data_IF_881135212658
#
_entry.id   IF_881135212658
#
_cell.length_a   1.000
_cell.length_b   1.000
_cell.length_c   1.000
_cell.angle_alpha   90.00
_cell.angle_beta   90.00
_cell.angle_gamma   90.00
#
_symmetry.space_group_name_H-M   'P 1'
#
loop_
_entity.id
_entity.type
_entity.pdbx_description
1 polymer ?
#
# COMPACT_ATOMS: atom_id res chain seq x y z
N UNK A 1 -22.24 22.60 3.08
CA UNK A 1 -21.49 21.40 2.72
C UNK A 1 -20.93 21.18 3.98
N UNK A 2 -20.91 19.77 5.09
CA UNK A 2 -20.31 19.28 5.86
C UNK A 2 -19.03 19.11 5.32
N UNK A 3 -17.78 19.53 5.88
CA UNK A 3 -15.99 18.90 5.56
C UNK A 3 -16.25 17.61 5.73
N UNK A 4 -16.35 16.72 5.13
CA UNK A 4 -16.15 15.30 5.26
C UNK A 4 -14.85 14.96 5.99
N UNK A 5 -13.82 15.57 5.20
CA UNK A 5 -12.48 14.96 5.39
C UNK A 5 -12.02 15.74 6.99
N UNK A 6 -12.68 16.27 7.75
CA UNK A 6 -12.23 17.09 8.60
C UNK A 6 -12.93 16.62 9.85
N UNK A 7 -13.91 15.45 9.49
CA UNK A 7 -14.88 15.12 10.25
C UNK A 7 -13.92 13.74 10.41
N UNK A 8 -13.91 13.03 9.59
CA UNK A 8 -13.20 11.86 9.42
C UNK A 8 -11.25 11.57 9.48
N UNK A 9 -10.81 13.01 9.62
CA UNK A 9 -9.23 13.31 10.11
C UNK A 9 -9.39 12.25 11.48
N UNK A 10 -10.11 12.59 12.59
CA UNK A 10 -9.09 12.52 13.91
C UNK A 10 -9.86 10.54 14.35
N UNK A 11 -10.18 9.99 13.29
CA UNK A 11 -10.42 8.69 13.02
C UNK A 11 -9.05 7.59 13.08
N UNK A 12 -8.02 8.37 12.00
CA UNK A 12 -7.02 7.68 11.67
C UNK A 12 -6.99 6.69 10.73
N UNK A 13 -8.27 6.38 10.35
CA UNK A 13 -8.61 5.64 9.23
C UNK A 13 -7.65 4.77 8.77
N UNK A 14 -7.78 3.02 8.69
CA UNK A 14 -6.17 2.65 8.51
C UNK A 14 -7.22 1.57 7.12
N UNK A 15 -8.66 0.72 7.31
CA UNK A 15 -9.35 0.08 6.99
C UNK A 15 -10.11 0.82 5.66
N UNK A 16 -10.32 1.83 6.10
CA UNK A 16 -11.20 2.69 4.90
C UNK A 16 -10.68 3.75 4.55
N UNK A 17 -10.85 3.97 3.04
CA UNK A 17 -9.93 5.03 2.12
C UNK A 17 -11.12 5.98 1.71
N UNK A 18 -11.14 7.42 2.23
CA UNK A 18 -12.32 7.98 1.91
C UNK A 18 -11.55 8.62 0.05
N UNK A 19 -12.63 8.40 -0.54
CA UNK A 19 -12.76 8.45 -2.07
C UNK A 19 -14.00 10.37 -2.43
N UNK A 20 -12.80 11.16 -2.43
CA UNK A 20 -13.72 12.57 -2.11
C UNK A 20 -14.52 12.92 -3.36
N UNK A 21 -13.80 12.51 -4.84
CA UNK A 21 -14.26 12.61 -5.98
C UNK A 21 -15.73 11.87 -5.99
N UNK A 22 -15.65 10.21 -5.41
CA UNK A 22 -16.72 9.61 -5.27
C UNK A 22 -17.97 9.84 -4.79
N UNK A 23 -17.33 10.59 -3.79
CA UNK A 23 -18.45 10.72 -2.36
C UNK A 23 -18.26 9.05 -1.34
N UNK A 24 -17.51 8.63 -1.28
CA UNK A 24 -17.41 7.19 -0.24
C UNK A 24 -16.28 7.04 0.39
N UNK A 25 -16.59 5.59 1.00
CA UNK A 25 -15.07 5.38 2.23
C UNK A 25 -15.28 3.81 1.59
N UNK A 26 -14.00 3.67 0.70
CA UNK A 26 -14.17 2.14 0.12
C UNK A 26 -13.51 1.46 0.81
N UNK A 27 -13.58 0.30 1.66
CA UNK A 27 -13.06 -0.95 1.87
C UNK A 27 -12.10 -1.56 1.76
N UNK A 28 -10.64 -1.92 2.38
CA UNK A 28 -9.49 -2.45 2.00
C UNK A 28 -9.96 -4.09 2.32
N UNK A 29 -10.79 -4.58 1.79
CA UNK A 29 -11.06 -6.16 2.06
C UNK A 29 -10.13 -7.49 2.37
N UNK A 30 -8.67 -7.30 2.13
CA UNK A 30 -7.74 -7.42 2.04
C UNK A 30 -7.54 -8.25 4.17
N UNK A 31 -8.03 -8.12 4.95
CA UNK A 31 -7.52 -7.58 6.07
C UNK A 31 -8.46 -8.35 7.34
N UNK A 32 -7.97 -8.51 8.50
CA UNK A 32 -9.17 -9.59 9.25
C UNK A 32 -10.42 -9.13 9.75
N UNK A 33 -11.87 -9.30 10.18
CA UNK A 33 -12.88 -8.83 9.72
C UNK A 33 -13.26 -7.95 10.87
N UNK A 34 -12.89 -8.60 12.27
CA UNK A 34 -12.56 -7.80 13.11
C UNK A 34 -12.02 -6.41 13.60
N UNK A 35 -10.64 -5.62 12.48
CA UNK A 35 -10.05 -4.95 12.62
C UNK A 35 -11.02 -4.34 11.75
N UNK A 36 -11.71 -4.09 10.62
CA UNK A 36 -12.54 -3.52 10.07
C UNK A 36 -13.88 -3.70 10.19
N UNK A 37 -14.70 -4.41 10.77
CA UNK A 37 -15.64 -4.18 12.18
C UNK A 37 -15.75 -2.82 12.76
N UNK A 38 -14.53 -3.21 13.84
CA UNK A 38 -14.10 -1.66 14.95
C UNK A 38 -14.18 -0.43 14.53
N UNK A 39 -13.56 -0.67 13.12
CA UNK A 39 -13.81 1.16 12.16
C UNK A 39 -14.68 1.36 11.74
N UNK A 40 -15.18 0.11 11.36
CA UNK A 40 -16.34 0.64 10.52
C UNK A 40 -17.81 1.22 11.62
N UNK A 41 -17.53 0.88 13.09
CA UNK A 41 -18.78 1.28 13.78
C UNK A 41 -18.54 2.82 14.35
N UNK A 42 -16.93 3.00 14.08
CA UNK A 42 -16.40 4.07 14.47
C UNK A 42 -16.37 5.40 13.39
N UNK A 43 -16.48 4.87 12.31
CA UNK A 43 -17.31 5.84 11.24
C UNK A 43 -18.43 6.34 10.75
N UNK A 44 -19.39 5.13 11.53
CA UNK A 44 -20.79 5.28 11.07
C UNK A 44 -21.48 5.74 12.18
N UNK A 45 -21.08 6.00 13.61
CA UNK A 45 -21.34 6.67 14.38
C UNK A 45 -20.54 8.53 14.60
N UNK A 46 -19.59 8.23 14.03
CA UNK A 46 -19.14 9.91 13.24
C UNK A 46 -19.72 10.55 12.24
N UNK A 47 -20.14 9.67 11.33
CA UNK A 47 -20.93 9.98 10.47
C UNK A 47 -22.63 10.32 10.65
N UNK A 48 -23.12 9.47 11.61
CA UNK A 48 -24.43 9.65 12.32
C UNK A 48 -24.58 11.09 13.52
N UNK A 49 -23.38 10.97 14.59
CA UNK A 49 -23.46 12.12 15.50
C UNK A 49 -23.49 13.54 14.61
N UNK A 50 -22.79 13.56 13.17
CA UNK A 50 -22.79 15.10 12.72
C UNK A 50 -23.66 14.94 11.92
N UNK A 51 -24.81 14.11 11.69
CA UNK A 51 -26.34 14.07 10.86
C UNK A 51 -25.45 14.31 9.23
N UNK A 52 -24.61 13.36 9.20
CA UNK A 52 -24.38 12.53 7.31
C UNK A 52 -25.18 11.31 7.14
N UNK A 53 -25.68 11.63 6.17
CA UNK A 53 -26.46 10.26 5.33
C UNK A 53 -25.75 9.30 4.78
N UNK A 54 -25.49 8.42 5.47
CA UNK A 54 -24.54 7.44 4.48
C UNK A 54 -25.91 6.23 4.05
N UNK A 55 -25.35 5.05 3.11
CA UNK A 55 -25.59 3.68 3.41
C UNK A 55 -24.80 2.70 2.74
N UNK A 56 -24.29 1.41 3.00
CA UNK A 56 -23.62 0.66 2.69
C UNK A 56 -23.66 -0.08 1.54
N UNK A 57 -23.06 0.08 1.00
CA UNK A 57 -23.17 -0.50 -0.81
C UNK A 57 -22.92 -2.13 -0.69
N UNK A 58 -23.15 -3.01 -2.29
CA UNK A 58 -23.03 -4.19 -2.71
C UNK A 58 -21.23 -4.49 -2.38
N UNK A 59 -20.28 -3.55 -2.33
CA UNK A 59 -19.06 -3.65 -2.08
C UNK A 59 -18.46 -3.59 -0.85
N UNK A 60 -19.58 -3.20 0.47
CA UNK A 60 -19.39 -3.06 1.90
C UNK A 60 -18.27 -1.43 1.66
N UNK A 61 -18.65 -0.72 0.59
CA UNK A 61 -18.39 1.10 0.60
C UNK A 61 -19.51 1.04 1.59
N UNK A 62 -18.69 2.55 2.20
CA UNK A 62 -19.97 3.44 2.59
C UNK A 62 -20.21 4.67 1.87
N UNK A 63 -21.48 4.83 1.11
CA UNK A 63 -21.56 6.09 0.07
C UNK A 63 -22.04 7.13 0.94
N UNK A 64 -21.59 8.39 1.36
CA UNK A 64 -22.09 9.60 1.46
C UNK A 64 -23.22 10.66 0.68
N UNK A 65 -24.48 10.17 1.42
CA UNK A 65 -25.62 10.88 1.01
C UNK A 65 -26.23 10.43 -0.28
N UNK A 66 -27.33 10.83 -0.99
CA UNK A 66 -28.22 9.91 -1.53
C UNK A 66 -29.48 9.21 -0.42
N UNK A 67 -30.32 8.33 -1.61
CA UNK A 67 -30.59 7.37 -0.94
C UNK A 67 -31.07 5.93 -1.33
N UNK A 68 -30.93 4.90 -0.65
CA UNK A 68 -30.82 3.83 -1.00
C UNK A 68 -32.15 3.17 -0.94
N UNK A 69 -32.62 3.27 -2.16
CA UNK A 69 -34.34 3.06 -2.42
C UNK A 69 -33.81 1.50 -3.11
N UNK A 70 -34.91 0.41 -3.10
CA UNK A 70 -34.67 -0.86 -4.05
C UNK A 70 -34.53 -0.51 -5.29
N UNK A 71 -35.09 0.37 -5.88
CA UNK A 71 -34.92 0.47 -7.31
C UNK A 71 -33.31 1.05 -7.75
N UNK A 72 -32.94 1.94 -6.39
CA UNK A 72 -31.31 2.25 -6.85
C UNK A 72 -30.20 1.12 -6.66
N UNK A 73 -30.58 0.35 -5.67
CA UNK A 73 -29.72 -0.69 -5.13
C UNK A 73 -29.73 -1.45 -6.68
N UNK A 74 -31.24 -1.81 -7.04
CA UNK A 74 -31.22 -3.51 -8.64
C UNK A 74 -30.60 -2.59 -9.23
N UNK A 75 -30.26 -0.90 -9.99
CA UNK A 75 -29.59 -0.16 -10.71
C UNK A 75 -28.26 -0.38 -10.63
N UNK A 76 -28.06 0.20 -9.19
CA UNK A 76 -26.14 0.26 -9.44
C UNK A 76 -26.12 -1.92 -9.31
N UNK A 77 -26.30 -2.24 -8.87
CA UNK A 77 -26.20 -4.15 -9.04
C UNK A 77 -25.81 -4.51 -10.30
N UNK A 78 -26.67 -3.60 -11.13
CA UNK A 78 -26.77 -4.28 -12.53
C UNK A 78 -25.44 -3.16 -13.36
N UNK A 79 -25.45 -2.32 -13.27
CA UNK A 79 -24.60 -1.29 -14.02
C UNK A 79 -23.17 -1.72 -13.24
N UNK A 80 -22.62 -2.10 -11.52
CA UNK A 80 -21.64 -2.88 -11.04
C UNK A 80 -21.03 -3.95 -11.89
N UNK A 81 -22.04 -5.03 -12.17
CA UNK A 81 -22.05 -6.21 -13.08
C UNK A 81 -21.34 -6.25 -14.14
N UNK A 82 -21.82 -5.09 -15.21
CA UNK A 82 -21.27 -5.16 -16.21
C UNK A 82 -20.21 -4.31 -15.88
N UNK A 83 -19.88 -3.03 -15.76
CA UNK A 83 -18.50 -2.83 -15.23
C UNK A 83 -17.65 -3.75 -14.77
N UNK A 84 -17.55 -4.68 -13.98
CA UNK A 84 -16.89 -6.02 -14.04
C UNK A 84 -16.96 -7.00 -14.96
N UNK A 85 -17.76 -6.92 -16.31
CA UNK A 85 -17.57 -7.91 -17.28
C UNK A 85 -16.96 -7.40 -17.94
N UNK A 86 -16.71 -5.90 -18.47
CA UNK A 86 -16.23 -5.24 -19.29
C UNK A 86 -14.93 -4.81 -18.81
N UNK A 87 -14.75 -4.49 -17.70
CA UNK A 87 -13.38 -4.53 -17.03
C UNK A 87 -12.33 -5.86 -17.26
N UNK A 88 -12.91 -6.76 -16.75
CA UNK A 88 -11.96 -8.09 -16.67
C UNK A 88 -11.62 -8.73 -17.74
N UNK A 89 -12.20 -7.67 -18.89
CA UNK A 89 -11.30 -8.70 -20.27
C UNK A 89 -10.38 -7.38 -20.73
N UNK A 90 -10.32 -6.83 -20.02
CA UNK A 90 -9.19 -5.70 -20.22
C UNK A 90 -7.65 -7.07 -19.93
N UNK A 91 -6.23 -6.26 -20.76
CA UNK A 91 -5.06 -6.68 -20.61
C UNK A 91 -4.27 -6.35 -19.48
N UNK A 92 -4.59 -6.35 -18.66
CA UNK A 92 -4.18 -5.68 -17.55
C UNK A 92 -3.62 -6.36 -16.67
N UNK A 93 -1.86 -5.84 -16.45
CA UNK A 93 -0.79 -6.83 -15.80
C UNK A 93 -0.51 -6.23 -14.33
N UNK A 94 -0.36 -6.43 -13.55
CA UNK A 94 0.20 -6.12 -12.31
C UNK A 94 1.32 -7.25 -11.61
N UNK A 95 2.75 -6.20 -11.65
CA UNK A 95 3.90 -7.07 -11.52
C UNK A 95 4.30 -6.89 -10.09
N UNK A 96 3.24 -7.48 -9.11
CA UNK A 96 3.18 -7.81 -7.58
C UNK A 96 2.04 -9.21 -7.49
N UNK A 97 2.87 -9.93 -6.38
CA UNK A 97 1.98 -10.79 -5.28
C UNK A 97 0.43 -10.73 -5.00
N UNK A 98 0.61 -9.40 -4.71
CA UNK A 98 -1.07 -8.52 -3.89
C UNK A 98 -1.49 -8.83 -5.39
N UNK A 99 -3.25 -9.69 -5.06
CA UNK A 99 -3.80 -9.83 -5.89
C UNK A 99 -5.02 -8.21 -5.77
N UNK A 100 -4.89 -8.00 -7.16
CA UNK A 100 -6.31 -6.48 -7.56
C UNK A 100 -7.11 -7.04 -8.66
N UNK A 101 -8.20 -6.36 -7.95
CA UNK A 101 -9.66 -6.59 -8.97
C UNK A 101 -9.03 -6.02 -10.56
N UNK A 102 -9.58 -6.93 -11.87
CA UNK A 102 -9.58 -6.89 -13.02
C UNK A 102 -8.55 -6.80 -13.45
N UNK A 103 -7.01 -6.87 -12.50
CA UNK A 103 -5.86 -7.32 -13.37
C UNK A 103 -5.19 -9.10 -13.05
N UNK A 104 -4.31 -9.52 -13.95
CA UNK A 104 -3.48 -10.47 -14.09
C UNK A 104 -2.35 -10.03 -13.13
N UNK A 105 -1.98 -11.16 -12.14
CA UNK A 105 -0.64 -11.10 -11.51
C UNK A 105 0.50 -12.13 -11.98
N UNK A 106 1.79 -10.72 -11.88
CA UNK A 106 2.47 -11.51 -12.42
C UNK A 106 4.10 -11.26 -11.64
N UNK A 107 3.60 -11.92 -10.15
CA UNK A 107 4.94 -11.52 -9.62
C UNK A 107 6.53 -11.75 -10.58
N UNK A 108 7.36 -10.47 -10.15
CA UNK A 108 8.61 -10.55 -11.22
C UNK A 108 9.69 -10.74 -10.36
N UNK A 109 9.37 -10.30 -9.20
CA UNK A 109 10.55 -10.77 -7.98
C UNK A 109 9.76 -11.57 -6.84
N UNK A 110 11.08 -12.08 -5.90
CA UNK A 110 10.39 -12.97 -4.59
C UNK A 110 11.13 -11.93 -3.55
N UNK A 111 10.85 -11.92 -2.43
CA UNK A 111 11.43 -11.83 -1.24
C UNK A 111 11.78 -12.85 -0.23
N UNK A 112 13.40 -12.62 0.03
CA UNK A 112 13.81 -14.17 0.70
C UNK A 112 14.28 -13.57 2.07
N UNK A 113 13.77 -13.84 2.81
CA UNK A 113 13.69 -13.78 4.21
C UNK A 113 15.49 -14.21 4.59
N UNK A 114 16.45 -13.12 5.18
CA UNK A 114 17.06 -13.53 6.08
C UNK A 114 17.17 -14.00 7.48
N UNK A 115 18.48 -14.42 7.96
CA UNK A 115 18.23 -14.58 9.28
C UNK A 115 19.05 -14.51 10.46
N UNK A 116 19.48 -13.17 10.06
CA UNK A 116 21.06 -12.56 10.84
C UNK A 116 20.47 -12.35 12.53
N UNK A 117 21.93 -12.77 13.27
CA UNK A 117 21.42 -12.50 14.29
C UNK A 117 21.15 -11.25 14.72
N UNK A 118 20.07 -11.25 15.72
CA UNK A 118 19.87 -9.79 16.37
C UNK A 118 19.20 -9.95 17.70
N UNK A 119 19.64 -9.08 18.68
CA UNK A 119 19.65 -8.79 19.76
C UNK A 119 18.39 -7.30 19.74
N UNK A 120 17.24 -7.31 20.61
CA UNK A 120 16.47 -6.65 20.09
C UNK A 120 16.21 -5.54 21.73
N UNK A 121 16.81 -6.07 22.84
CA UNK A 121 17.01 -5.59 23.47
C UNK A 121 17.78 -3.92 23.77
N UNK A 122 17.12 -3.09 24.41
CA UNK A 122 18.15 -2.09 24.53
C UNK A 122 17.25 -0.53 23.42
N UNK A 123 16.70 -1.38 22.33
CA UNK A 123 16.28 -0.44 21.62
C UNK A 123 14.31 -0.01 22.36
N UNK A 124 14.58 1.39 22.06
CA UNK A 124 12.87 1.93 22.97
C UNK A 124 11.94 1.94 21.45
N UNK A 125 12.20 1.72 20.12
CA UNK A 125 11.48 1.94 19.16
C UNK A 125 12.35 1.14 18.18
N UNK A 126 10.97 0.95 16.76
CA UNK A 126 11.07 -0.39 15.88
C UNK A 126 11.15 0.63 14.67
N UNK A 127 11.30 0.71 13.74
CA UNK A 127 11.57 1.52 12.53
C UNK A 127 11.09 0.12 11.24
N UNK A 128 9.88 0.36 11.00
CA UNK A 128 9.52 -0.23 9.51
C UNK A 128 8.74 0.78 8.24
N UNK A 129 9.81 0.35 7.32
CA UNK A 129 8.80 0.96 5.78
C UNK A 129 8.61 -0.10 5.24
N UNK A 130 8.20 -1.33 5.34
CA UNK A 130 8.04 -2.39 4.62
C UNK A 130 7.15 -3.06 5.52
N UNK A 131 6.07 -3.99 4.95
CA UNK A 131 5.40 -5.33 5.68
C UNK A 131 6.32 -6.37 5.76
N UNK A 132 7.82 -6.29 5.06
CA UNK A 132 8.10 -7.88 4.56
C UNK A 132 9.18 -8.21 5.70
N UNK A 133 9.60 -6.69 6.04
CA UNK A 133 10.65 -6.35 7.57
C UNK A 133 9.83 -6.90 8.72
N UNK A 134 8.62 -6.91 8.76
CA UNK A 134 7.79 -7.10 10.07
C UNK A 134 7.55 -8.44 9.72
N UNK A 135 7.40 -9.03 8.85
CA UNK A 135 7.00 -10.85 8.25
C UNK A 135 8.27 -11.77 8.61
N UNK A 136 9.62 -10.85 8.40
CA UNK A 136 10.68 -11.36 8.38
C UNK A 136 11.15 -11.38 9.96
N UNK A 137 11.28 -10.34 10.73
CA UNK A 137 11.20 -9.90 11.92
C UNK A 137 10.87 -11.02 12.84
N UNK A 138 9.18 -11.14 12.37
CA UNK A 138 8.32 -11.75 13.25
C UNK A 138 8.73 -13.17 13.18
N UNK A 139 9.43 -13.75 11.87
CA UNK A 139 9.70 -15.06 11.69
C UNK A 139 11.44 -15.59 12.86
N UNK A 140 11.96 -13.96 13.30
CA UNK A 140 13.18 -14.05 13.59
C UNK A 140 12.94 -13.99 15.12
N UNK A 141 12.39 -13.14 15.88
CA UNK A 141 11.85 -12.95 17.07
C UNK A 141 11.14 -12.48 17.34
N UNK A 142 9.93 -13.08 18.53
CA UNK A 142 8.87 -12.47 18.80
C UNK A 142 8.65 -11.71 19.72
N UNK A 143 9.91 -11.24 20.60
CA UNK A 143 9.55 -10.15 21.38
C UNK A 143 9.78 -9.41 20.85
N UNK A 144 9.61 -8.55 19.54
CA UNK A 144 9.56 -7.20 18.84
C UNK A 144 8.31 -6.77 18.86
N UNK A 145 7.48 -7.70 19.47
CA UNK A 145 5.64 -6.94 19.27
C UNK A 145 5.64 -6.19 20.56
N UNK A 146 6.15 -6.60 21.79
CA UNK A 146 5.74 -5.64 22.48
C UNK A 146 7.03 -4.21 22.73
N UNK A 147 7.92 -3.61 21.58
CA UNK A 147 8.50 -3.19 20.96
C UNK A 147 7.80 -1.63 20.26
N UNK A 148 7.47 -0.82 20.45
CA UNK A 148 7.06 0.38 19.97
C UNK A 148 7.26 0.44 18.44
N UNK A 149 6.52 0.18 17.27
CA UNK A 149 6.79 0.47 16.07
C UNK A 149 6.43 1.74 15.30
N UNK A 150 7.11 2.10 14.61
CA UNK A 150 6.74 2.94 13.80
C UNK A 150 7.05 3.00 12.23
N UNK A 151 5.84 3.09 11.66
CA UNK A 151 5.60 2.71 10.52
C UNK A 151 5.49 4.02 9.18
N UNK A 152 5.78 3.21 7.92
CA UNK A 152 6.00 4.53 7.42
C UNK A 152 4.30 4.89 6.25
N UNK A 153 3.60 3.80 6.81
CA UNK A 153 2.54 4.03 5.89
C UNK A 153 1.27 2.81 6.41
N UNK A 154 -0.28 3.24 6.60
CA UNK A 154 -0.91 2.84 6.82
C UNK A 154 -1.02 0.92 6.57
N UNK A 155 -0.74 0.64 5.37
CA UNK A 155 -0.81 -0.93 5.20
C UNK A 155 0.31 -1.67 5.81
N UNK A 156 1.63 -0.62 6.24
CA UNK A 156 2.49 -1.64 7.06
C UNK A 156 1.97 -1.82 8.77
N UNK A 157 0.94 -0.17 9.14
CA UNK A 157 0.57 -0.32 10.47
C UNK A 157 -0.66 -1.78 10.13
N UNK A 158 -1.42 -1.69 9.14
CA UNK A 158 -2.22 -3.04 8.99
C UNK A 158 -1.17 -4.28 9.78
N UNK A 159 0.08 -4.57 8.88
CA UNK A 159 1.06 -5.75 9.66
C UNK A 159 1.18 -5.80 10.66
N UNK A 160 1.46 -4.64 11.70
CA UNK A 160 2.34 -4.58 12.83
C UNK A 160 0.47 -4.89 13.96
N UNK A 161 -0.35 -4.95 13.26
CA UNK A 161 -1.73 -4.95 14.03
C UNK A 161 -1.78 -6.55 14.22
N UNK A 162 -1.96 -6.78 12.80
CA UNK A 162 -2.65 -8.41 12.39
C UNK A 162 -1.74 -9.70 13.15
N UNK A 163 -0.13 -8.46 13.28
CA UNK A 163 0.81 -10.19 13.68
C UNK A 163 0.86 -9.68 15.25
N UNK A 164 0.32 -8.86 16.05
CA UNK A 164 -0.13 -8.54 17.56
C UNK A 164 0.94 -7.70 18.11
N UNK A 165 1.61 -6.59 17.50
CA UNK A 165 2.54 -6.01 17.92
C UNK A 165 1.94 -4.52 18.45
N UNK A 166 2.74 -3.75 18.97
CA UNK A 166 2.51 -2.69 19.33
C UNK A 166 2.75 -1.42 18.46
N UNK A 167 2.01 -1.42 17.43
CA UNK A 167 1.75 -0.06 16.59
C UNK A 167 1.69 1.69 17.46
N UNK A 168 2.61 2.32 17.58
CA UNK A 168 3.03 3.43 18.16
C UNK A 168 2.57 4.50 16.88
N UNK A 169 3.26 4.62 15.69
CA UNK A 169 2.61 5.97 15.12
C UNK A 169 3.04 5.36 13.44
N UNK A 170 2.21 6.08 12.83
CA UNK A 170 1.93 5.95 11.36
C UNK A 170 2.44 7.12 10.47
N UNK A 171 3.41 7.00 9.48
CA UNK A 171 3.75 8.28 8.98
C UNK A 171 2.46 8.48 7.73
N UNK A 172 2.56 9.91 7.72
CA UNK A 172 1.92 10.92 6.85
C UNK A 172 2.22 10.89 5.44
N UNK A 173 3.60 10.68 5.54
CA UNK A 173 4.24 10.88 4.31
C UNK A 173 4.87 9.39 3.57
N UNK A 174 4.48 8.99 2.13
CA UNK A 174 5.02 7.46 1.99
C UNK A 174 6.19 7.68 1.24
N UNK A 175 7.02 8.27 1.52
CA UNK A 175 8.48 8.75 0.94
C UNK A 175 9.40 8.83 2.41
N UNK A 176 10.18 7.63 2.09
CA UNK A 176 11.33 7.51 3.23
C UNK A 176 11.95 8.82 4.15
N UNK A 177 12.27 9.61 2.90
CA UNK A 177 13.23 11.26 3.79
C UNK A 177 12.08 11.82 4.22
N UNK A 178 10.89 11.69 3.96
CA UNK A 178 9.61 12.80 4.65
C UNK A 178 9.38 11.58 5.87
N UNK A 179 9.44 10.57 5.99
CA UNK A 179 9.36 9.57 7.01
C UNK A 179 10.27 9.77 8.16
N UNK A 180 11.43 10.23 7.70
CA UNK A 180 12.65 10.41 8.85
C UNK A 180 12.45 11.61 9.62
N UNK A 181 12.41 12.66 8.49
CA UNK A 181 11.86 14.09 9.11
C UNK A 181 10.87 13.90 10.50
N UNK A 182 9.56 13.06 10.03
CA UNK A 182 8.29 13.13 11.37
C UNK A 182 8.65 12.10 12.58
N UNK A 183 9.82 11.47 12.74
CA UNK A 183 10.67 10.48 12.99
C UNK A 183 11.32 11.32 14.06
N UNK A 184 12.25 12.59 14.01
CA UNK A 184 13.18 13.70 14.59
C UNK A 184 12.55 13.79 16.21
N UNK A 185 11.26 14.54 15.96
CA UNK A 185 10.63 15.04 17.28
C UNK A 185 10.17 13.60 18.10
N UNK A 186 9.85 12.43 17.40
CA UNK A 186 9.49 11.48 18.11
C UNK A 186 10.48 10.70 18.80
N UNK A 187 11.25 10.31 18.49
CA UNK A 187 12.85 9.72 18.71
C UNK A 187 13.89 10.10 19.40
N UNK A 188 13.78 11.52 19.39
CA UNK A 188 14.83 12.40 20.07
C UNK A 188 15.20 11.83 20.85
N UNK A 189 16.68 11.44 21.23
CA UNK A 189 17.27 10.96 22.04
C UNK A 189 17.40 9.72 22.62
N UNK A 190 16.60 8.47 21.43
CA UNK A 190 16.12 7.67 21.40
C UNK A 190 17.91 6.69 21.01
N UNK A 191 17.13 5.64 21.65
CA UNK A 191 18.20 4.36 20.51
C UNK A 191 17.08 3.75 20.03
N UNK A 192 17.09 3.16 18.72
CA UNK A 192 16.05 2.70 17.53
C UNK A 192 16.74 2.06 16.93
N UNK A 193 16.21 1.24 16.40
CA UNK A 193 16.24 -0.40 15.10
C UNK A 193 15.57 -0.01 13.89
N UNK A 194 16.19 0.26 12.74
CA UNK A 194 15.31 -0.16 11.53
C UNK A 194 15.31 -1.29 11.20
N UNK A 195 14.63 -1.83 11.00
CA UNK A 195 14.54 -3.37 10.59
C UNK A 195 14.41 -3.33 9.09
N UNK A 196 14.76 -3.63 8.48
CA UNK A 196 14.56 -3.38 6.74
C UNK A 196 15.18 -4.64 5.93
N UNK A 197 14.74 -4.29 4.37
CA UNK A 197 15.63 -4.95 3.12
C UNK A 197 17.20 -4.50 2.75
N UNK A 198 17.19 -5.65 1.70
CA UNK A 198 19.05 -5.46 2.19
C UNK A 198 19.15 -3.77 1.07
N UNK A 199 18.45 -3.56 0.18
CA UNK A 199 18.32 -2.57 -0.98
C UNK A 199 17.07 -1.49 -0.33
N UNK A 200 17.93 -0.20 -0.38
CA UNK A 200 17.16 0.83 0.66
C UNK A 200 16.98 2.14 -0.49
N UNK A 201 16.13 3.29 -0.86
CA UNK A 201 16.20 4.20 -1.38
C UNK A 201 16.55 5.54 -0.46
N UNK A 202 15.87 5.62 0.86
CA UNK A 202 16.27 6.30 1.51
C UNK A 202 17.55 6.53 2.46
N UNK A 203 17.83 7.48 2.76
CA UNK A 203 18.88 8.19 3.73
C UNK A 203 18.04 8.56 5.51
N UNK A 204 17.38 7.35 5.56
CA UNK A 204 16.52 7.54 7.08
C UNK A 204 17.94 7.39 8.03
N UNK A 205 18.94 6.83 8.45
CA UNK A 205 19.52 5.84 9.00
C UNK A 205 20.25 7.42 9.43
N UNK A 206 20.91 7.96 8.50
CA UNK A 206 21.64 9.45 8.20
C UNK A 206 20.95 10.22 8.82
N UNK A 207 20.02 10.78 8.12
CA UNK A 207 19.13 11.52 8.91
C UNK A 207 18.98 11.62 10.42
N UNK A 208 18.13 10.43 10.96
CA UNK A 208 18.15 10.36 12.42
C UNK A 208 19.29 10.49 12.83
N UNK A 209 20.93 9.65 12.87
CA UNK A 209 22.10 9.54 13.84
C UNK A 209 22.19 11.36 13.67
N UNK A 210 22.05 11.94 12.47
CA UNK A 210 22.73 13.59 12.26
C UNK A 210 21.51 14.45 12.85
N UNK A 211 20.44 14.28 13.77
CA UNK A 211 19.73 14.74 14.63
C UNK A 211 19.17 14.00 16.09
N UNK A 212 20.34 13.61 16.49
CA UNK A 212 20.35 12.74 17.70
C UNK A 212 19.33 11.69 17.85
N UNK A 213 19.21 11.40 17.52
CA UNK A 213 18.76 9.93 17.49
C UNK A 213 19.56 9.23 17.11
N UNK A 214 19.87 7.49 18.19
CA UNK A 214 20.76 6.55 17.57
C UNK A 214 20.11 5.55 16.68
N UNK A 215 20.38 5.65 15.72
CA UNK A 215 19.88 4.39 14.69
C UNK A 215 20.42 3.71 14.23
N UNK A 216 20.63 2.70 15.01
CA UNK A 216 21.15 1.15 14.10
C UNK A 216 20.08 0.64 12.92
N UNK A 217 20.43 -0.38 12.29
CA UNK A 217 19.44 -0.96 11.42
C UNK A 217 20.13 -2.66 11.23
N UNK A 218 19.54 -3.34 10.99
CA UNK A 218 19.29 -4.72 10.52
C UNK A 218 18.45 -5.06 9.18
N UNK A 219 19.01 -6.07 8.31
CA UNK A 219 18.69 -6.52 6.92
C UNK A 219 18.21 -7.91 7.51
N UNK A 220 17.00 -7.90 7.46
CA UNK A 220 16.27 -9.34 7.47
C UNK A 220 15.68 -9.98 6.21
N UNK A 221 15.67 -9.65 5.21
CA UNK A 221 15.44 -9.77 3.52
C UNK A 221 16.00 -9.64 2.37
N UNK A 222 15.91 -9.99 1.66
CA UNK A 222 16.61 -9.60 0.20
C UNK A 222 15.42 -9.72 -0.53
N UNK A 223 15.39 -8.84 -1.76
CA UNK A 223 14.17 -8.50 -3.03
C UNK A 223 15.11 -9.15 -3.92
N UNK A 224 14.75 -10.78 -4.60
CA UNK A 224 15.57 -11.33 -5.63
C UNK A 224 14.25 -11.26 -7.16
N UNK A 225 15.18 -10.75 -8.04
CA UNK A 225 14.01 -11.12 -9.34
C UNK A 225 14.62 -11.80 -9.81
N UNK A 226 13.22 -13.08 -9.95
CA UNK A 226 12.59 -14.28 -9.91
C UNK A 226 13.15 -14.53 -11.86
N UNK A 227 13.63 -15.36 -11.68
CA UNK A 227 14.36 -16.22 -13.05
C UNK A 227 12.91 -16.67 -14.01
N UNK A 228 12.29 -16.49 -14.97
CA UNK A 228 11.97 -17.26 -15.45
C UNK A 228 12.46 -17.99 -17.16
N UNK A 229 12.12 -19.67 -16.77
CA UNK A 229 12.71 -20.68 -18.21
C UNK A 229 12.61 -20.08 -19.30
N UNK A 230 12.08 -19.39 -19.75
CA UNK A 230 11.80 -18.59 -21.08
C UNK A 230 11.48 -17.39 -21.03
N UNK A 231 12.20 -16.07 -21.54
CA UNK A 231 11.38 -15.09 -21.99
C UNK A 231 9.76 -15.07 -21.77
N UNK A 232 9.43 -14.39 -20.90
CA UNK A 232 7.91 -14.35 -21.35
C UNK A 232 7.67 -13.30 -21.90
N UNK A 233 6.63 -13.24 -23.15
CA UNK A 233 6.10 -12.48 -23.80
C UNK A 233 4.39 -11.96 -23.29
N UNK A 234 4.31 -10.99 -22.87
CA UNK A 234 2.47 -10.88 -23.18
C UNK A 234 2.06 -9.81 -24.39
N UNK A 235 0.51 -10.29 -24.14
CA UNK A 235 0.00 -10.25 -25.55
C UNK A 235 0.06 -8.51 -25.78
N UNK A 236 0.24 -8.13 -27.04
CA UNK A 236 0.08 -7.04 -27.76
C UNK A 236 -1.11 -6.14 -27.06
N UNK A 237 -0.83 -4.99 -26.92
CA UNK A 237 -1.90 -4.57 -25.64
C UNK A 237 -1.85 -4.38 -24.86
N UNK A 238 -0.84 -4.85 -24.38
CA UNK A 238 -1.20 -4.82 -22.92
C UNK A 238 -0.76 -3.69 -21.99
N UNK A 239 -1.17 -3.41 -20.32
CA UNK A 239 -1.30 -2.54 -19.81
C UNK A 239 -0.30 -2.73 -18.83
N UNK A 240 0.99 -2.55 -18.37
CA UNK A 240 1.65 -3.40 -17.45
C UNK A 240 1.47 -2.37 -16.16
N UNK A 241 1.42 -2.32 -14.89
CA UNK A 241 1.55 -1.98 -13.65
C UNK A 241 2.55 -2.27 -13.01
N UNK A 242 3.30 -0.88 -12.51
CA UNK A 242 4.89 -1.56 -12.07
C UNK A 242 4.90 -0.32 -10.91
N UNK A 243 5.02 -1.27 -9.14
CA UNK A 243 5.01 -0.64 -8.03
C UNK A 243 6.02 -0.38 -7.48
N UNK A 244 6.82 -0.31 -8.07
CA UNK A 244 8.74 -0.08 -7.44
C UNK A 244 9.38 -0.23 -8.16
N UNK A 245 10.84 0.39 -8.22
CA UNK A 245 11.99 0.55 -9.36
C UNK A 245 12.17 -1.07 -9.15
N UNK A 246 12.13 -1.90 -8.59
CA UNK A 246 12.36 -3.24 -8.80
C UNK A 246 11.49 -4.17 -9.70
N UNK A 247 10.30 -3.42 -9.46
CA UNK A 247 9.43 -4.47 -10.75
C UNK A 247 10.19 -3.60 -12.00
N UNK A 248 10.32 -2.57 -11.98
CA UNK A 248 11.49 -2.50 -13.54
C UNK A 248 12.08 -3.00 -13.89
N UNK A 249 12.69 -3.13 -12.93
CA UNK A 249 14.50 -3.94 -12.72
C UNK A 249 14.21 -5.30 -13.65
N UNK A 250 13.56 -5.85 -12.33
CA UNK A 250 12.87 -7.56 -12.52
C UNK A 250 11.92 -7.70 -13.83
N UNK A 251 11.37 -6.32 -14.45
CA UNK A 251 10.41 -6.72 -15.50
C UNK A 251 11.80 -7.00 -16.91
N UNK A 252 12.32 -6.04 -17.03
CA UNK A 252 13.40 -5.94 -17.84
C UNK A 252 14.74 -6.80 -18.26
N UNK A 253 14.93 -7.33 -16.94
CA UNK A 253 15.27 -8.86 -16.79
C UNK A 253 15.06 -10.39 -17.45
N UNK A 254 13.72 -10.15 -17.76
CA UNK A 254 12.83 -11.54 -17.65
C UNK A 254 11.85 -10.78 -19.02
N UNK A 255 11.77 -9.92 -19.64
CA UNK A 255 11.00 -9.54 -20.59
C UNK A 255 11.59 -8.44 -21.42
N UNK A 256 10.85 -8.77 -22.69
CA UNK A 256 11.16 -7.41 -23.86
C UNK A 256 10.30 -6.61 -23.85
N UNK A 257 10.11 -5.33 -23.78
CA UNK A 257 8.94 -4.15 -24.20
C UNK A 257 8.19 -4.35 -25.41
N UNK A 258 7.42 -3.87 -25.80
CA UNK A 258 6.60 -4.47 -26.54
C UNK A 258 5.89 -2.72 -27.19
N UNK A 259 6.09 -2.22 -28.22
CA UNK A 259 5.66 -0.75 -28.44
C UNK A 259 3.81 -0.74 -28.10
N UNK A 260 2.75 -1.55 -28.14
CA UNK A 260 1.81 -1.82 -28.33
C UNK A 260 1.45 -1.40 -26.51
N UNK A 261 2.48 -1.93 -25.53
CA UNK A 261 2.45 -1.97 -24.28
C UNK A 261 2.20 -0.31 -23.60
N UNK A 262 1.23 -0.05 -22.75
CA UNK A 262 1.13 0.83 -22.01
C UNK A 262 1.93 0.44 -20.40
N UNK A 263 2.59 1.36 -19.97
CA UNK A 263 3.11 1.22 -18.55
C UNK A 263 2.18 2.35 -17.84
N UNK A 264 1.90 1.53 -16.10
CA UNK A 264 0.93 2.79 -15.56
C UNK A 264 2.27 2.58 -14.21
N UNK A 265 2.51 3.69 -13.37
CA UNK A 265 3.82 3.41 -12.49
C UNK A 265 2.38 4.07 -11.30
N UNK A 266 2.77 3.53 -9.93
CA UNK A 266 2.88 3.84 -9.42
C UNK A 266 2.43 5.51 -8.88
N UNK A 267 4.03 5.71 -8.78
CA UNK A 267 4.41 7.34 -8.66
C UNK A 267 5.66 7.45 -9.59
N UNK A 268 5.90 8.98 -8.70
CA UNK A 268 7.04 9.68 -9.33
C UNK A 268 8.59 8.62 -9.45
N UNK A 269 8.79 8.38 -7.56
CA UNK A 269 10.08 7.84 -7.74
C UNK A 269 10.34 6.36 -8.50
N UNK A 270 9.28 5.32 -9.18
CA UNK A 270 8.81 3.95 -10.20
C UNK A 270 9.36 4.47 -11.05
N UNK A 271 8.62 5.70 -11.50
CA UNK A 271 8.29 6.60 -12.87
C UNK A 271 10.06 7.10 -13.41
N UNK A 272 10.74 7.29 -12.37
CA UNK A 272 12.44 7.73 -12.65
C UNK A 272 12.82 6.51 -13.26
N UNK A 273 12.69 5.35 -12.73
CA UNK A 273 13.56 4.09 -13.20
C UNK A 273 13.24 3.66 -14.40
N UNK A 274 12.17 4.01 -15.25
CA UNK A 274 11.85 3.69 -16.86
C UNK A 274 13.10 3.89 -17.65
N UNK A 275 13.42 3.37 -18.49
CA UNK A 275 13.99 3.73 -19.67
C UNK A 275 13.54 4.98 -20.69
N UNK A 276 14.41 6.00 -21.01
CA UNK A 276 14.03 7.11 -21.79
C UNK A 276 12.56 6.99 -22.53
N UNK A 277 12.74 5.72 -23.19
CA UNK A 277 11.94 5.50 -24.41
C UNK A 277 10.59 4.92 -23.80
N UNK A 278 10.04 4.62 -22.83
CA UNK A 278 8.93 4.27 -21.85
C UNK A 278 8.75 5.73 -21.11
N UNK A 279 7.59 6.64 -21.53
CA UNK A 279 6.89 7.29 -20.74
C UNK A 279 5.71 6.91 -20.24
N UNK A 280 5.54 6.49 -18.90
CA UNK A 280 4.42 5.52 -17.87
C UNK A 280 3.57 6.95 -17.58
N UNK A 281 1.78 6.28 -17.51
CA UNK A 281 1.03 6.51 -17.16
C UNK A 281 1.06 6.78 -15.55
N UNK A 282 0.72 8.08 -14.67
CA UNK A 282 1.24 8.23 -13.04
C UNK A 282 -0.19 7.75 -13.17
N UNK A 283 -0.31 6.90 -11.13
CA UNK A 283 -1.59 6.60 -10.83
C UNK A 283 -2.00 7.60 -9.59
N UNK A 284 -3.32 8.13 -9.48
CA UNK A 284 -3.47 9.47 -8.72
C UNK A 284 -3.43 9.34 -7.55
N UNK A 285 -2.95 8.24 -6.67
CA UNK A 285 -2.20 7.54 -5.10
C UNK A 285 -1.32 6.29 -5.47
N UNK A 286 -0.83 6.42 -4.81
CA UNK A 286 0.33 5.11 -4.56
C UNK A 286 -0.48 4.16 -3.93
N UNK A 287 -1.20 3.06 -4.33
CA UNK A 287 -1.88 2.22 -4.51
C UNK A 287 -2.26 1.79 -5.81
N UNK A 288 -1.96 -0.17 -5.93
CA UNK A 288 -2.15 -0.54 -6.70
C UNK A 288 -3.50 -0.52 -7.52
N UNK A 289 -4.63 -0.24 -6.54
CA UNK A 289 -5.51 -0.03 -7.12
C UNK A 289 -5.84 1.11 -7.55
N UNK A 290 -5.13 2.18 -7.05
CA UNK A 290 -5.09 3.26 -8.18
C UNK A 290 -4.61 3.48 -9.60
N UNK A 291 -3.47 2.57 -9.71
CA UNK A 291 -3.04 2.25 -10.54
C UNK A 291 -3.75 0.88 -12.08
N UNK A 292 -4.53 0.24 -11.11
CA UNK A 292 -5.51 -0.33 -12.05
C UNK A 292 -6.89 0.58 -12.44
N UNK A 293 -7.34 1.69 -11.51
CA UNK A 293 -8.02 2.43 -12.02
C UNK A 293 -7.71 3.33 -13.35
N UNK A 294 -6.29 4.07 -13.16
CA UNK A 294 -5.85 4.47 -14.25
C UNK A 294 -5.74 3.15 -15.72
N UNK A 295 -5.16 2.14 -15.11
CA UNK A 295 -4.89 1.53 -16.31
C UNK A 295 -6.36 1.10 -16.78
N UNK A 296 -7.74 1.25 -16.11
CA UNK A 296 -8.84 1.12 -16.78
C UNK A 296 -9.41 2.48 -17.69
N UNK A 297 -8.96 3.34 -17.05
CA UNK A 297 -9.47 4.93 -17.27
C UNK A 297 -8.22 5.39 -19.23
N UNK A 298 -7.04 4.61 -19.15
CA UNK A 298 -6.48 4.78 -20.42
C UNK A 298 -6.41 3.36 -21.48
N UNK A 299 -7.51 3.16 -21.40
CA UNK A 299 -8.05 1.48 -21.98
C UNK A 299 -9.86 1.97 -22.44
N UNK A 300 -10.57 2.18 -21.52
CA UNK A 300 -11.89 2.80 -21.97
C UNK A 300 -12.29 3.81 -23.19
#
# INVERSE_FOLDING_TARGET
MKNIEKILAPLELLYYEYDKKARLLRLDNSWSKDHIFTELIRITYTLSKHNVQFFIDEEKSIILGGTDTIIARIKRYIRTFFTHLRNSRMKLYVLSQKKVKWAKNIPVFEIKPLNPEIDLYGYSALIFTSKNAITALDAIDKSWKSIPAYVIAPQTAKTVKDLGGKLEYVGKEKQGNAFAIELLEKLKNQKVLYVRGSKVVSDLITVLNANGVICDDVIVYETVCKKFDQKVELPKGSTIIFSSPSTIECFFENFSWDSSYKAVSIGETTAQYFPETIVPFLADTTSLESCVKKAIEINS
#
